data_IF_404485501824
#
_entry.id   IF_404485501824
#
_cell.length_a   1.000
_cell.length_b   1.000
_cell.length_c   1.000
_cell.angle_alpha   90.00
_cell.angle_beta   90.00
_cell.angle_gamma   90.00
#
_symmetry.space_group_name_H-M   'P 1'
#
loop_
_entity.id
_entity.type
_entity.pdbx_description
1 polymer ?
#
# COMPACT_ATOMS: atom_id res chain seq x y z
N UNK A 1 11.49 -16.82 27.55
CA UNK A 1 9.65 -16.83 27.22
C UNK A 1 9.94 -16.33 26.04
N UNK A 2 9.01 -17.16 24.70
CA UNK A 2 8.79 -16.86 23.40
C UNK A 2 7.78 -15.43 23.30
N UNK A 3 7.66 -14.59 22.69
CA UNK A 3 6.72 -13.81 22.65
C UNK A 3 5.94 -14.38 21.73
N UNK A 4 4.43 -14.47 21.99
CA UNK A 4 3.09 -15.37 21.12
C UNK A 4 2.20 -14.31 21.41
N UNK A 5 1.60 -13.69 19.89
CA UNK A 5 0.67 -12.78 19.86
C UNK A 5 -0.68 -13.83 19.27
N UNK A 6 -1.95 -13.27 19.94
CA UNK A 6 -3.12 -13.78 19.42
C UNK A 6 -3.69 -13.18 18.51
N UNK A 7 -4.18 -14.26 17.74
CA UNK A 7 -4.75 -13.99 16.30
C UNK A 7 -5.94 -14.32 16.20
N UNK A 8 -7.18 -14.20 15.88
CA UNK A 8 -8.46 -14.61 15.16
C UNK A 8 -8.67 -14.46 13.83
N UNK A 9 -8.74 -15.46 13.05
CA UNK A 9 -9.03 -16.29 12.26
C UNK A 9 -10.08 -16.57 11.53
N UNK A 10 -10.43 -16.15 9.95
CA UNK A 10 -11.68 -16.71 9.78
C UNK A 10 -11.23 -17.46 8.63
N UNK A 11 -11.48 -18.61 8.45
CA UNK A 11 -11.99 -19.46 7.22
C UNK A 11 -12.70 -20.17 6.36
N UNK A 12 -12.91 -20.35 5.24
CA UNK A 12 -13.55 -20.61 4.76
C UNK A 12 -14.33 -22.38 5.28
N UNK A 13 -15.36 -22.93 5.33
CA UNK A 13 -16.14 -23.80 6.03
C UNK A 13 -15.15 -25.30 5.58
N UNK A 14 -15.08 -25.56 4.45
CA UNK A 14 -13.75 -26.76 3.68
C UNK A 14 -12.73 -26.40 4.30
N UNK A 15 -12.13 -25.76 4.39
CA UNK A 15 -10.61 -25.44 5.36
C UNK A 15 -10.40 -25.88 6.69
N UNK A 16 -12.16 -25.62 7.56
CA UNK A 16 -12.08 -25.67 8.74
C UNK A 16 -12.47 -27.45 9.05
N UNK A 17 -13.56 -27.64 7.79
CA UNK A 17 -13.13 -29.39 8.00
C UNK A 17 -12.11 -30.05 7.92
N UNK A 18 -11.16 -29.54 7.06
CA UNK A 18 -9.97 -30.59 7.04
C UNK A 18 -9.18 -30.13 8.05
N UNK A 19 -9.25 -29.11 9.03
CA UNK A 19 -8.36 -28.65 10.21
C UNK A 19 -9.10 -29.59 11.31
N UNK A 20 -10.55 -30.00 11.27
CA UNK A 20 -10.67 -30.94 11.86
C UNK A 20 -10.49 -32.44 11.98
N UNK A 21 -10.26 -32.82 10.58
CA UNK A 21 -9.75 -33.82 10.40
C UNK A 21 -8.58 -34.45 10.87
N UNK A 22 -7.50 -33.64 10.80
CA UNK A 22 -6.21 -33.54 11.00
C UNK A 22 -6.30 -33.81 12.75
N UNK A 23 -6.98 -33.27 13.68
CA UNK A 23 -7.13 -33.80 15.07
C UNK A 23 -6.72 -35.04 15.29
N UNK A 24 -5.64 -35.33 15.92
CA UNK A 24 -5.60 -36.53 16.74
C UNK A 24 -3.78 -36.95 16.17
N UNK A 25 -3.99 -36.12 15.11
CA UNK A 25 -2.75 -36.50 13.70
C UNK A 25 -1.93 -35.33 13.52
N UNK A 26 -2.05 -34.11 13.65
CA UNK A 26 -1.33 -32.91 14.01
C UNK A 26 -1.37 -32.48 15.78
N UNK A 27 -2.57 -32.15 16.12
CA UNK A 27 -2.37 -31.66 17.24
C UNK A 27 -3.86 -32.37 17.93
N UNK A 28 -4.36 -31.77 19.49
CA UNK A 28 -4.83 -31.83 20.04
C UNK A 28 -6.45 -31.86 19.66
N UNK A 29 -5.90 -30.01 19.38
CA UNK A 29 -6.92 -28.89 18.94
C UNK A 29 -6.69 -28.14 17.66
N UNK A 30 -8.11 -27.69 17.06
CA UNK A 30 -8.25 -26.82 16.27
C UNK A 30 -6.97 -25.81 16.19
N UNK A 31 -6.38 -25.12 17.19
CA UNK A 31 -5.20 -24.36 17.43
C UNK A 31 -4.02 -25.16 17.20
N UNK A 32 -3.96 -25.95 17.77
CA UNK A 32 -2.41 -26.62 17.87
C UNK A 32 -2.36 -27.44 16.30
N UNK A 33 -3.33 -27.57 15.59
CA UNK A 33 -3.39 -28.41 13.75
C UNK A 33 -2.87 -26.83 13.26
N UNK A 34 -3.91 -25.75 13.42
CA UNK A 34 -3.44 -24.77 12.61
C UNK A 34 -1.91 -24.47 12.67
N UNK A 35 -1.97 -24.07 14.00
CA UNK A 35 0.05 -23.98 14.30
C UNK A 35 0.53 -24.52 13.91
N UNK A 36 0.42 -26.21 13.61
CA UNK A 36 1.38 -26.81 13.30
C UNK A 36 1.62 -26.58 11.64
N UNK A 37 0.10 -26.74 10.87
CA UNK A 37 0.50 -26.48 9.59
C UNK A 37 0.95 -25.15 8.85
N UNK A 38 0.98 -23.61 9.93
CA UNK A 38 1.61 -22.42 9.72
C UNK A 38 3.07 -23.04 9.44
N UNK A 39 3.35 -23.57 10.79
CA UNK A 39 5.19 -23.75 10.81
C UNK A 39 5.52 -24.58 9.67
N UNK A 40 4.41 -25.67 9.17
CA UNK A 40 4.80 -26.56 7.87
C UNK A 40 5.18 -25.90 6.70
N UNK A 41 4.08 -24.82 6.76
CA UNK A 41 4.20 -23.87 5.58
C UNK A 41 5.27 -22.68 5.58
N UNK A 42 6.20 -22.62 6.43
CA UNK A 42 6.67 -21.47 6.94
C UNK A 42 8.03 -22.29 6.87
N UNK A 43 8.12 -23.47 7.12
CA UNK A 43 9.48 -24.67 6.80
C UNK A 43 10.22 -24.72 5.18
N UNK A 44 8.91 -24.41 4.76
CA UNK A 44 9.12 -24.81 2.95
C UNK A 44 9.92 -23.84 2.32
N UNK A 45 10.85 -23.84 2.16
CA UNK A 45 11.65 -22.77 1.18
C UNK A 45 11.30 -21.70 0.33
N UNK A 46 10.24 -22.55 -0.69
CA UNK A 46 9.61 -21.84 -1.80
C UNK A 46 8.83 -20.90 -1.26
N UNK A 47 8.43 -21.19 -0.01
CA UNK A 47 6.98 -20.09 0.84
C UNK A 47 7.84 -18.80 1.22
N UNK A 48 8.53 -18.85 2.04
CA UNK A 48 9.95 -18.34 2.41
C UNK A 48 10.09 -17.01 0.87
N UNK A 49 10.67 -17.26 -0.23
CA UNK A 49 10.22 -16.73 -0.94
C UNK A 49 9.12 -15.98 -1.44
N UNK A 50 8.31 -16.54 -1.85
CA UNK A 50 6.93 -16.04 -1.78
C UNK A 50 6.45 -15.16 -1.14
N UNK A 51 6.60 -14.99 0.44
CA UNK A 51 6.63 -14.20 1.36
C UNK A 51 7.63 -13.19 1.49
N UNK A 52 8.74 -13.07 1.22
CA UNK A 52 9.95 -11.99 0.42
C UNK A 52 9.48 -10.65 -0.67
N UNK A 53 8.92 -11.98 -1.58
CA UNK A 53 8.44 -11.04 -2.87
C UNK A 53 6.95 -10.55 -2.38
N UNK A 54 6.02 -10.68 -1.55
CA UNK A 54 5.05 -10.09 -0.49
C UNK A 54 5.45 -8.71 0.11
N UNK A 55 6.40 -8.93 0.90
CA UNK A 55 6.89 -7.68 1.45
C UNK A 55 7.80 -6.83 0.64
N UNK A 56 8.27 -7.36 -0.35
CA UNK A 56 8.54 -6.22 -1.40
C UNK A 56 7.43 -5.72 -1.46
N UNK A 57 6.65 -5.91 -2.41
CA UNK A 57 5.68 -5.31 -3.08
C UNK A 57 5.10 -4.56 -1.89
N UNK A 58 4.92 -4.92 -0.70
CA UNK A 58 4.39 -3.75 0.51
C UNK A 58 5.38 -2.81 1.28
N UNK A 59 6.25 -2.69 0.66
CA UNK A 59 6.91 -1.80 0.47
C UNK A 59 7.41 -0.63 -0.45
N UNK A 60 6.89 -1.19 -1.83
CA UNK A 60 6.94 -0.37 -2.61
C UNK A 60 5.35 0.46 -2.54
N UNK A 61 4.19 -0.60 -2.54
CA UNK A 61 3.15 0.46 -1.92
C UNK A 61 3.22 1.47 -0.66
N UNK A 62 3.95 1.44 0.60
CA UNK A 62 3.94 2.24 1.33
C UNK A 62 4.79 3.21 0.70
N UNK A 63 5.90 3.29 0.01
CA UNK A 63 6.96 4.08 -0.50
C UNK A 63 6.30 4.86 -1.22
N UNK A 64 5.55 4.41 -2.33
CA UNK A 64 4.39 5.12 -3.20
C UNK A 64 3.04 6.29 -2.39
N UNK A 65 3.02 5.87 -1.21
CA UNK A 65 1.78 6.28 -0.43
C UNK A 65 2.55 7.18 0.17
N UNK A 66 3.93 7.64 0.69
CA UNK A 66 4.76 8.29 1.33
C UNK A 66 4.63 9.11 0.19
N UNK A 67 5.57 8.83 -0.62
CA UNK A 67 5.70 10.13 -1.70
C UNK A 67 4.34 10.92 -2.17
N UNK A 68 3.23 10.15 -2.55
CA UNK A 68 2.18 10.35 -2.52
C UNK A 68 0.99 11.66 -1.96
N UNK A 69 1.22 11.64 -0.65
CA UNK A 69 1.63 12.39 0.61
C UNK A 69 2.19 13.29 1.07
N UNK A 70 3.07 13.40 0.54
CA UNK A 70 4.35 14.77 0.28
C UNK A 70 4.09 15.70 -0.77
N UNK A 71 4.05 15.11 -2.09
CA UNK A 71 3.39 15.40 -3.05
C UNK A 71 2.10 16.32 -2.69
N UNK A 72 1.38 15.83 -2.31
CA UNK A 72 0.03 16.67 -2.44
C UNK A 72 -0.24 17.89 -0.73
N UNK A 73 0.96 17.52 0.16
CA UNK A 73 1.15 18.29 0.92
C UNK A 73 1.85 19.72 0.32
N UNK A 74 2.98 19.65 -0.72
CA UNK A 74 3.22 20.44 -1.34
C UNK A 74 2.14 21.02 -2.45
N UNK A 75 1.31 20.37 -2.88
CA UNK A 75 -0.05 21.14 -3.71
C UNK A 75 -0.40 21.91 -3.23
N UNK A 76 -0.97 21.20 -2.14
CA UNK A 76 -1.50 22.46 -0.89
C UNK A 76 -1.36 23.58 -0.39
N UNK A 77 0.23 23.59 -0.10
CA UNK A 77 1.03 24.81 0.06
C UNK A 77 1.14 25.66 -0.83
N UNK A 78 1.30 24.86 -2.54
CA UNK A 78 1.58 25.60 -3.25
C UNK A 78 0.67 26.67 -3.98
N UNK A 79 -0.63 26.06 -3.62
CA UNK A 79 -1.65 26.64 -4.15
C UNK A 79 -2.57 27.30 -3.14
N UNK A 80 -1.83 27.62 -1.68
CA UNK A 80 -2.07 28.51 -0.88
C UNK A 80 -1.53 30.25 -1.14
N UNK A 81 -0.53 30.02 -1.76
CA UNK A 81 0.19 31.51 -2.36
C UNK A 81 0.03 32.00 -3.65
N UNK A 82 -0.38 30.96 -4.94
CA UNK A 82 -0.65 31.79 -6.12
C UNK A 82 -2.04 31.04 -6.16
N UNK A 83 -2.45 31.39 -7.10
CA UNK A 83 -3.27 31.48 -8.13
C UNK A 83 -3.04 31.22 -9.56
N UNK A 84 -2.09 31.79 -9.84
CA UNK A 84 -1.77 31.73 -11.45
C UNK A 84 -0.21 30.86 -11.15
N UNK A 85 0.23 29.60 -11.77
CA UNK A 85 1.77 29.27 -11.34
C UNK A 85 2.02 28.94 -13.00
N UNK A 86 3.10 28.91 -13.10
CA UNK A 86 3.82 28.17 -13.98
C UNK A 86 4.01 26.76 -13.94
N UNK A 87 4.06 26.06 -15.20
CA UNK A 87 3.53 24.38 -14.43
C UNK A 87 5.48 23.68 -14.67
N UNK A 88 6.65 24.81 -15.17
CA UNK A 88 7.79 24.58 -14.77
C UNK A 88 8.14 25.09 -13.38
N UNK A 89 7.76 26.00 -12.46
CA UNK A 89 7.93 26.05 -11.12
C UNK A 89 7.27 25.16 -10.41
N UNK A 90 6.17 24.71 -10.90
CA UNK A 90 5.27 23.62 -10.46
C UNK A 90 5.84 22.68 -10.59
N UNK A 91 6.29 21.64 -11.70
CA UNK A 91 7.33 20.90 -11.71
C UNK A 91 8.60 21.06 -10.68
N UNK A 92 9.08 21.88 -10.44
CA UNK A 92 10.50 22.50 -9.76
C UNK A 92 10.25 22.40 -7.99
N UNK A 93 9.05 22.72 -7.91
CA UNK A 93 8.79 23.02 -6.69
C UNK A 93 8.14 21.87 -5.64
N UNK A 94 7.37 20.48 -6.62
CA UNK A 94 6.75 19.37 -6.35
C UNK A 94 8.35 18.36 -6.32
N UNK A 95 9.30 18.72 -7.11
CA UNK A 95 10.68 17.95 -7.54
C UNK A 95 10.04 16.48 -8.22
N UNK A 96 9.01 16.20 -9.13
CA UNK A 96 8.76 15.53 -10.31
C UNK A 96 9.40 15.81 -11.97
N UNK A 97 9.15 14.67 -12.79
CA UNK A 97 9.23 14.71 -13.56
C UNK A 97 7.79 15.01 -14.83
N UNK A 98 8.33 15.03 -16.03
CA UNK A 98 7.39 16.02 -16.91
C UNK A 98 6.05 14.89 -16.77
N UNK A 99 6.68 13.37 -16.63
CA UNK A 99 5.93 12.34 -16.67
C UNK A 99 5.08 12.02 -15.63
N UNK A 100 5.58 12.09 -14.87
CA UNK A 100 4.70 11.62 -13.38
C UNK A 100 3.86 12.94 -13.40
N UNK A 101 3.52 14.68 -13.56
CA UNK A 101 3.30 15.18 -13.95
C UNK A 101 1.98 14.89 -14.86
N UNK A 102 2.29 14.46 -16.00
CA UNK A 102 1.12 14.03 -16.85
C UNK A 102 0.21 12.97 -16.19
N UNK A 103 1.01 12.04 -15.69
CA UNK A 103 0.24 11.33 -15.52
C UNK A 103 -0.89 10.99 -14.44
N UNK A 104 -0.57 12.44 -13.42
CA UNK A 104 -1.11 12.48 -12.23
C UNK A 104 -2.05 13.95 -12.35
N UNK A 105 -1.79 15.06 -13.35
CA UNK A 105 -2.38 15.87 -13.40
C UNK A 105 -3.69 16.26 -13.36
N UNK A 106 -4.53 15.49 -14.05
CA UNK A 106 -6.18 15.23 -14.33
C UNK A 106 -6.56 14.93 -12.42
N UNK A 107 -6.45 14.00 -11.96
CA UNK A 107 -6.40 13.65 -10.47
C UNK A 107 -5.96 14.86 -9.59
N UNK A 108 -5.47 15.17 -10.11
CA UNK A 108 -5.00 16.47 -8.80
C UNK A 108 -5.69 17.81 -9.07
N UNK A 109 -5.87 17.93 -10.54
CA UNK A 109 -6.79 18.93 -11.22
C UNK A 109 -8.10 18.97 -10.20
N UNK A 110 -8.80 17.54 -10.11
CA UNK A 110 -10.07 17.68 -9.65
C UNK A 110 -9.84 17.75 -7.98
N UNK A 111 -9.40 17.12 -7.72
CA UNK A 111 -8.67 16.58 -6.23
C UNK A 111 -8.43 17.79 -5.38
N UNK A 112 -7.68 18.69 -5.62
CA UNK A 112 -7.09 20.04 -5.54
C UNK A 112 -7.86 21.28 -5.88
N UNK A 113 -8.68 21.10 -7.09
CA UNK A 113 -9.96 21.98 -7.44
C UNK A 113 -8.68 23.56 -8.45
N UNK A 114 -7.73 22.83 -9.28
CA UNK A 114 -7.79 23.43 -10.02
C UNK A 114 -7.54 23.24 -11.62
N UNK A 115 -7.14 23.75 -12.98
CA UNK A 115 -7.33 23.57 -13.91
C UNK A 115 -5.51 23.96 -14.94
N UNK A 116 -5.47 22.92 -15.76
CA UNK A 116 -3.78 23.11 -16.77
C UNK A 116 -4.44 24.40 -17.71
N UNK A 117 -4.10 25.10 -17.66
CA UNK A 117 -4.29 25.99 -19.12
C UNK A 117 -2.88 26.79 -19.64
N UNK A 118 -2.91 26.43 -20.61
CA UNK A 118 -1.44 27.24 -21.12
C UNK A 118 0.03 26.97 -20.81
N UNK A 119 0.61 25.87 -20.58
CA UNK A 119 2.01 25.81 -19.54
C UNK A 119 1.69 26.57 -17.91
N UNK A 120 0.10 26.26 -17.54
CA UNK A 120 -0.15 26.82 -16.20
C UNK A 120 -1.00 26.28 -15.05
N UNK A 121 -0.91 26.38 -13.89
CA UNK A 121 -2.04 25.57 -12.95
C UNK A 121 -2.70 26.72 -12.38
N UNK A 122 -4.28 26.75 -12.80
CA UNK A 122 -4.71 28.15 -12.55
C UNK A 122 -5.48 27.58 -11.35
N UNK A 123 -5.32 27.93 -10.03
CA UNK A 123 -6.79 27.45 -9.00
C UNK A 123 -8.28 28.42 -9.60
N UNK A 124 -8.81 26.91 -9.04
CA UNK A 124 -10.31 27.55 -9.50
C UNK A 124 -10.71 28.15 -8.23
N UNK A 125 -11.17 29.27 -8.43
CA UNK A 125 -11.99 29.84 -6.91
C UNK A 125 -13.54 29.38 -7.09
#
# INVERSE_FOLDING_TARGET
MVDTDRTTISLAQFYMDCVEDCIGVLGTSKAQVISKIVEIFFDKPENIDYIEKLKKKRKIAENKKLISSDIEKKIVNFLKFSNNIPIDDFIDFLNIDKEHLRTNISNWAEKFNFRYDNQKIIKNI
#
